data_IF_180462718311
#
_entry.id   IF_180462718311
#
_cell.length_a   1.000
_cell.length_b   1.000
_cell.length_c   1.000
_cell.angle_alpha   90.00
_cell.angle_beta   90.00
_cell.angle_gamma   90.00
#
_symmetry.space_group_name_H-M   'P 1'
#
loop_
_entity.id
_entity.type
_entity.pdbx_description
1 polymer ?
#
# COMPACT_ATOMS: atom_id res chain seq x y z
N UNK A 1 -10.20 7.97 18.66
CA UNK A 1 -8.47 7.27 18.44
C UNK A 1 -7.91 8.36 17.24
N UNK A 2 -6.26 8.37 17.40
CA UNK A 2 -5.89 9.62 16.22
C UNK A 2 -5.35 8.19 15.35
N UNK A 3 -6.17 8.05 14.48
CA UNK A 3 -5.64 6.87 13.08
C UNK A 3 -4.91 7.06 12.80
N UNK A 4 -4.26 8.51 12.38
CA UNK A 4 -3.21 8.86 11.43
C UNK A 4 -1.66 8.75 12.11
N UNK A 5 -2.17 8.58 13.62
CA UNK A 5 -0.81 8.71 14.45
C UNK A 5 -0.77 6.83 14.69
N UNK A 6 -1.85 5.98 14.42
CA UNK A 6 -1.67 4.55 14.26
C UNK A 6 -1.22 4.37 13.12
N UNK A 7 -1.57 5.07 11.77
CA UNK A 7 -0.69 4.79 10.58
C UNK A 7 0.78 4.93 10.49
N UNK A 8 0.96 6.53 11.15
CA UNK A 8 2.41 6.48 10.94
C UNK A 8 3.32 5.39 11.88
N UNK A 9 2.75 5.09 13.15
CA UNK A 9 3.30 4.24 13.91
C UNK A 9 4.00 2.61 13.01
N UNK A 10 3.19 2.60 12.77
CA UNK A 10 2.78 1.28 11.57
C UNK A 10 3.71 1.12 10.95
N UNK A 11 3.64 2.03 9.72
CA UNK A 11 4.54 2.86 8.46
C UNK A 11 6.05 2.67 8.88
N UNK A 12 6.35 3.30 10.24
CA UNK A 12 7.67 2.88 10.54
C UNK A 12 7.71 1.69 10.98
N UNK A 13 7.44 1.25 11.90
CA UNK A 13 7.77 -0.20 12.03
C UNK A 13 7.80 -1.10 11.08
N UNK A 14 6.87 -1.24 10.15
CA UNK A 14 7.12 -1.97 9.03
C UNK A 14 8.79 -1.42 8.03
N UNK A 15 8.67 -0.09 7.80
CA UNK A 15 10.13 0.14 7.33
C UNK A 15 11.28 -0.20 7.91
N UNK A 16 11.05 -0.13 9.34
CA UNK A 16 12.21 -0.39 10.17
C UNK A 16 12.40 -2.28 10.33
N UNK A 17 11.36 -2.87 9.86
CA UNK A 17 11.73 -4.49 10.17
C UNK A 17 11.70 -5.16 8.81
N UNK A 18 10.92 -4.49 7.68
CA UNK A 18 11.25 -4.77 6.32
C UNK A 18 12.86 -4.33 5.71
N UNK A 19 13.13 -3.16 6.09
CA UNK A 19 14.21 -2.28 5.32
C UNK A 19 15.13 -2.13 6.52
N UNK A 20 15.32 -1.83 7.78
CA UNK A 20 16.34 -1.22 8.51
C UNK A 20 15.71 0.14 8.43
N UNK A 21 15.20 0.68 8.17
CA UNK A 21 15.01 2.32 8.02
C UNK A 21 14.89 2.71 9.36
N UNK A 22 15.01 3.58 9.90
CA UNK A 22 15.19 4.07 11.15
C UNK A 22 14.28 5.41 11.29
N UNK A 23 14.87 6.17 10.32
CA UNK A 23 14.41 7.70 9.99
C UNK A 23 13.54 8.34 9.27
N UNK A 24 12.52 6.76 8.85
CA UNK A 24 11.54 7.22 8.42
C UNK A 24 10.38 8.80 8.43
N UNK A 25 10.03 9.44 7.92
CA UNK A 25 9.40 10.24 7.63
C UNK A 25 7.45 10.00 7.15
N UNK A 26 6.65 10.05 7.66
CA UNK A 26 5.32 10.02 7.34
C UNK A 26 4.28 10.93 7.74
N UNK A 27 3.84 11.70 6.66
CA UNK A 27 3.08 12.48 6.60
C UNK A 27 1.60 12.44 5.75
N UNK A 28 0.87 13.91 6.37
CA UNK A 28 -0.55 13.59 5.80
C UNK A 28 -1.07 14.78 4.81
N UNK A 29 -1.27 15.06 3.59
CA UNK A 29 -1.12 16.45 2.67
C UNK A 29 -2.25 16.17 1.90
N UNK A 30 -2.32 17.10 1.19
CA UNK A 30 -4.12 17.10 0.05
C UNK A 30 -2.94 16.68 -1.51
N UNK A 31 -1.73 17.19 -1.29
CA UNK A 31 -1.08 17.55 -2.86
C UNK A 31 -1.02 15.95 -3.23
N UNK A 32 -1.95 15.28 -3.92
CA UNK A 32 -1.84 14.80 -5.25
C UNK A 32 -2.06 15.75 -6.48
N UNK A 33 -2.12 17.04 -6.59
CA UNK A 33 -3.08 18.21 -7.14
C UNK A 33 -2.90 18.19 -8.85
N UNK A 34 -1.99 16.90 -8.87
CA UNK A 34 -1.50 16.82 -10.98
C UNK A 34 -2.37 15.66 -11.37
N UNK A 35 -2.73 14.86 -10.95
CA UNK A 35 -3.25 13.95 -11.54
C UNK A 35 -4.82 13.25 -11.28
N UNK A 36 -5.60 14.26 -10.91
CA UNK A 36 -7.06 14.46 -10.58
C UNK A 36 -7.92 14.78 -12.18
N UNK A 37 -7.54 14.08 -13.02
CA UNK A 37 -8.61 14.55 -14.03
C UNK A 37 -8.64 12.59 -14.18
N UNK A 38 -9.28 11.91 -13.47
CA UNK A 38 -10.62 10.90 -13.90
C UNK A 38 -9.87 9.73 -13.33
N UNK A 39 -10.15 9.08 -12.35
CA UNK A 39 -10.59 7.72 -11.96
C UNK A 39 -9.42 7.35 -10.83
N UNK A 40 -8.01 7.80 -10.81
CA UNK A 40 -7.40 7.31 -9.53
C UNK A 40 -6.99 8.14 -8.39
N UNK A 41 -7.36 8.06 -7.09
CA UNK A 41 -7.56 8.93 -6.24
C UNK A 41 -5.69 7.94 -5.50
N UNK A 42 -4.74 8.44 -5.59
CA UNK A 42 -3.89 8.14 -5.08
C UNK A 42 -4.20 7.81 -3.76
N UNK A 43 -4.06 6.62 -2.60
CA UNK A 43 -3.72 6.82 -1.42
C UNK A 43 -2.70 6.71 -0.52
N UNK A 44 -1.53 6.82 -1.63
CA UNK A 44 0.00 7.23 -0.93
C UNK A 44 0.79 7.59 -2.14
N UNK A 45 2.18 7.71 -1.43
CA UNK A 45 3.21 7.95 -2.19
C UNK A 45 4.79 7.98 -1.47
N UNK A 46 5.57 7.42 -1.94
CA UNK A 46 6.89 7.18 -1.62
C UNK A 46 8.00 7.76 -1.93
N UNK A 47 8.92 9.06 -1.42
CA UNK A 47 9.92 9.07 -1.42
C UNK A 47 10.98 8.84 -1.22
N UNK A 48 11.42 7.34 -2.12
CA UNK A 48 12.29 6.86 -1.20
C UNK A 48 14.11 7.45 -0.80
N UNK A 49 14.66 8.25 -1.47
CA UNK A 49 15.93 8.66 -1.51
C UNK A 49 15.66 10.08 -0.57
N UNK A 50 14.62 10.45 0.11
CA UNK A 50 14.04 11.44 1.71
C UNK A 50 13.88 10.62 2.34
N UNK A 51 13.60 9.15 2.53
CA UNK A 51 12.53 8.52 3.19
C UNK A 51 11.50 9.29 3.70
N UNK A 52 10.94 9.37 3.00
CA UNK A 52 9.48 10.13 3.64
C UNK A 52 8.16 9.65 2.61
N UNK A 53 7.40 9.32 3.31
CA UNK A 53 5.93 8.55 2.83
C UNK A 53 4.70 9.31 3.19
N UNK A 54 3.93 9.83 1.82
CA UNK A 54 2.67 10.58 1.88
C UNK A 54 1.55 10.16 1.78
N UNK A 55 0.78 9.78 2.94
CA UNK A 55 -0.73 9.55 2.92
C UNK A 55 -2.02 10.41 2.09
N UNK A 56 -2.42 10.08 1.43
CA UNK A 56 -4.03 11.52 0.96
C UNK A 56 -4.57 11.24 2.47
N UNK A 57 -4.39 12.75 2.71
CA UNK A 57 -5.71 12.86 4.02
C UNK A 57 -6.77 13.33 3.91
N UNK A 58 -7.36 13.10 2.76
CA UNK A 58 -8.49 12.80 2.39
C UNK A 58 -9.39 11.25 2.39
N UNK A 59 -8.58 10.56 2.20
CA UNK A 59 -8.53 9.27 2.20
C UNK A 59 -8.51 8.56 3.69
N UNK A 60 -7.49 9.64 4.64
CA UNK A 60 -6.89 9.03 5.20
C UNK A 60 -7.70 9.41 6.79
N UNK A 61 -8.72 10.25 6.99
CA UNK A 61 -8.79 10.98 7.91
C UNK A 61 -8.68 11.07 9.66
N UNK A 62 -8.74 11.89 10.54
CA UNK A 62 -8.29 11.29 12.11
C UNK A 62 -8.84 10.12 12.45
N UNK A 63 -9.97 10.19 12.47
CA UNK A 63 -11.44 9.10 12.67
C UNK A 63 -11.48 8.07 11.84
N UNK A 64 -11.33 7.67 10.09
CA UNK A 64 -11.43 7.21 9.60
C UNK A 64 -10.48 6.75 8.57
N UNK A 65 -10.32 5.35 8.19
CA UNK A 65 -9.08 4.40 7.29
C UNK A 65 -9.77 4.26 6.42
N UNK A 66 -8.87 4.08 4.99
CA UNK A 66 -9.63 3.81 3.89
C UNK A 66 -9.46 2.29 4.03
N UNK A 67 -10.27 1.58 3.23
CA UNK A 67 -10.47 -0.29 3.39
C UNK A 67 -9.34 -0.77 3.10
N UNK A 68 -8.12 -0.30 1.87
CA UNK A 68 -7.00 -1.22 1.73
C UNK A 68 -5.92 -0.49 2.37
N UNK A 69 -5.89 0.25 3.57
CA UNK A 69 -4.97 0.98 4.37
C UNK A 69 -3.82 0.39 4.77
N UNK A 70 -3.50 -1.13 5.02
CA UNK A 70 -2.55 -2.08 5.35
C UNK A 70 -1.71 -2.43 3.83
N UNK A 71 -2.64 -2.40 3.01
CA UNK A 71 -1.51 -3.11 1.82
C UNK A 71 -1.33 -1.97 1.48
N UNK A 72 -2.02 -0.56 1.89
CA UNK A 72 -0.98 0.52 1.06
C UNK A 72 0.06 1.15 2.07
N UNK A 73 -0.12 0.96 3.63
CA UNK A 73 1.21 1.17 3.83
C UNK A 73 2.35 0.03 3.68
N UNK A 74 1.92 -1.20 3.51
CA UNK A 74 3.22 -2.38 2.61
C UNK A 74 3.71 -2.05 1.54
N UNK A 75 2.53 -1.38 0.34
CA UNK A 75 2.81 -0.64 -0.92
C UNK A 75 3.92 0.07 -0.65
N UNK A 76 3.83 0.86 0.46
CA UNK A 76 4.82 2.56 -0.09
C UNK A 76 5.42 2.50 0.96
N UNK A 77 5.90 1.40 1.49
CA UNK A 77 7.11 0.85 2.58
C UNK A 77 8.13 -0.21 1.31
N UNK A 78 7.26 -1.11 0.62
CA UNK A 78 8.09 -1.41 -0.61
C UNK A 78 8.76 -0.36 -1.69
N UNK A 79 8.00 0.63 -1.77
CA UNK A 79 8.81 1.17 -2.95
C UNK A 79 10.44 1.94 -2.08
N UNK A 80 10.54 2.38 -0.82
CA UNK A 80 11.70 2.24 -0.51
C UNK A 80 12.91 1.88 -0.88
N UNK A 81 12.91 0.29 -1.55
CA UNK A 81 13.79 -0.57 -1.95
C UNK A 81 13.63 -0.11 -3.27
N UNK A 82 12.84 0.15 -4.39
CA UNK A 82 11.95 -0.31 -5.52
C UNK A 82 11.08 0.95 -6.09
N UNK A 83 12.04 1.14 -7.51
CA UNK A 83 11.61 2.42 -8.14
C UNK A 83 10.62 1.96 -9.31
N UNK A 84 9.47 1.96 -9.34
CA UNK A 84 7.87 1.71 -9.94
C UNK A 84 7.60 0.32 -9.43
N UNK A 85 6.65 -0.18 -10.58
CA UNK A 85 5.75 -1.42 -10.00
C UNK A 85 6.46 -2.34 -11.41
N UNK A 86 7.77 -2.64 -11.44
CA UNK A 86 8.15 -3.50 -11.57
C UNK A 86 8.23 -5.12 -11.19
N UNK A 87 8.27 -6.06 -12.01
CA UNK A 87 8.25 -7.38 -11.60
C UNK A 87 9.04 -7.73 -9.83
N UNK A 88 10.02 -7.49 -9.84
CA UNK A 88 10.84 -6.91 -8.82
C UNK A 88 9.82 -6.92 -7.33
N UNK A 89 9.48 -5.41 -7.51
CA UNK A 89 8.91 -4.77 -6.77
C UNK A 89 7.64 -5.70 -6.24
N UNK A 90 6.76 -6.67 -7.52
CA UNK A 90 5.74 -6.81 -7.29
C UNK A 90 5.70 -8.46 -6.27
N UNK A 91 6.80 -9.13 -6.57
CA UNK A 91 7.24 -10.15 -5.91
C UNK A 91 8.00 -9.98 -4.37
N UNK A 92 8.41 -8.75 -4.42
CA UNK A 92 8.61 -8.71 -3.43
C UNK A 92 7.56 -7.87 -2.21
N UNK A 93 6.61 -7.14 -3.04
CA UNK A 93 5.33 -6.94 -2.22
C UNK A 93 4.95 -7.81 -1.61
N UNK A 94 4.31 -9.03 -1.90
CA UNK A 94 4.01 -10.27 -1.62
C UNK A 94 4.56 -11.04 -0.57
N UNK A 95 5.59 -10.82 -0.94
CA UNK A 95 7.06 -11.67 0.33
C UNK A 95 6.12 -10.54 1.53
N UNK A 96 6.45 -9.12 1.45
CA UNK A 96 6.39 -8.11 2.61
C UNK A 96 5.04 -8.61 3.43
N UNK A 97 4.17 -8.52 2.76
CA UNK A 97 2.69 -8.87 2.85
C UNK A 97 2.76 -9.70 4.06
N UNK A 98 3.39 -10.98 4.05
CA UNK A 98 3.41 -12.39 4.52
C UNK A 98 4.29 -12.32 5.44
N UNK A 99 5.40 -11.47 5.57
CA UNK A 99 6.47 -11.05 6.80
C UNK A 99 5.83 -10.33 7.71
N UNK A 100 5.15 -9.58 7.66
CA UNK A 100 4.05 -8.89 8.89
C UNK A 100 2.77 -8.32 8.85
N UNK A 101 2.24 -10.38 8.62
CA UNK A 101 1.04 -10.65 8.57
C UNK A 101 0.81 -10.38 10.29
N UNK A 102 1.74 -10.32 11.16
CA UNK A 102 1.81 -10.54 12.44
C UNK A 102 1.50 -9.37 12.82
N UNK A 103 2.03 -7.83 12.28
CA UNK A 103 1.79 -6.60 12.72
C UNK A 103 0.58 -5.79 11.91
N UNK A 104 0.27 -7.22 10.95
CA UNK A 104 -1.11 -6.92 10.50
C UNK A 104 -2.47 -7.08 11.63
N UNK A 105 -2.56 -8.16 12.02
CA UNK A 105 -3.27 -8.62 12.90
C UNK A 105 -2.96 -7.59 14.37
N UNK A 106 -2.08 -7.64 14.72
CA UNK A 106 -1.84 -6.22 15.91
C UNK A 106 -2.34 -4.83 15.52
N UNK A 107 -2.44 -4.16 14.14
CA UNK A 107 -2.60 -3.14 13.66
C UNK A 107 -4.37 -3.31 13.83
N UNK A 108 -4.72 -4.49 13.18
CA UNK A 108 -6.66 -4.77 13.18
C UNK A 108 -7.22 -4.25 14.51
N UNK A 109 -6.57 -5.31 15.43
CA UNK A 109 -6.62 -4.87 16.31
C UNK A 109 -6.87 -4.19 17.21
N UNK A 110 -5.92 -2.88 17.47
CA UNK A 110 -6.51 -1.58 17.26
C UNK A 110 -6.59 -0.63 16.69
N UNK A 111 -7.07 -0.78 15.69
CA UNK A 111 -8.19 -0.18 15.17
C UNK A 111 -9.51 -0.39 15.10
N UNK A 112 -9.59 -1.85 15.78
CA UNK A 112 -11.04 -2.59 15.75
C UNK A 112 -11.13 -2.63 14.47
N UNK A 113 -10.52 -3.08 13.58
CA UNK A 113 -10.84 -4.24 12.23
C UNK A 113 -10.93 -5.75 12.83
N UNK A 114 -11.87 -6.03 11.81
CA UNK A 114 -13.05 -7.54 12.35
C UNK A 114 -13.16 -8.38 11.33
N UNK A 115 -12.12 -7.66 9.99
CA UNK A 115 -12.25 -8.90 8.68
C UNK A 115 -10.92 -9.74 8.70
N UNK A 116 -10.92 -10.72 8.70
CA UNK A 116 -10.50 -11.81 8.73
C UNK A 116 -9.64 -12.06 6.99
N UNK A 117 -8.63 -11.71 6.63
CA UNK A 117 -7.56 -11.63 5.72
C UNK A 117 -6.83 -13.20 5.77
N UNK A 118 -7.01 -14.65 4.98
CA UNK A 118 -6.79 -15.85 4.53
C UNK A 118 -6.03 -14.97 3.70
N UNK A 119 -4.34 -15.37 3.65
CA UNK A 119 -3.42 -15.28 2.27
C UNK A 119 -3.60 -16.92 1.43
N UNK A 120 -4.52 -16.92 0.84
CA UNK A 120 -4.19 -18.16 -0.01
C UNK A 120 -2.92 -18.94 -0.76
N UNK A 121 -2.53 -19.87 0.26
CA UNK A 121 -1.05 -20.24 -0.02
C UNK A 121 -0.89 -20.84 -1.27
N UNK A 122 -1.35 -19.87 -2.75
CA UNK A 122 -0.57 -20.50 -4.30
C UNK A 122 0.87 -20.19 -4.03
N UNK A 123 1.30 -21.43 -4.38
CA UNK A 123 3.11 -20.98 -5.32
C UNK A 123 3.02 -19.90 -6.05
N UNK A 124 3.89 -19.70 -5.52
CA UNK A 124 4.20 -17.86 -6.49
C UNK A 124 4.92 -18.99 -7.87
N UNK A 125 4.06 -18.77 -9.05
CA UNK A 125 3.85 -19.36 -10.18
C UNK A 125 4.57 -18.13 -10.92
N UNK A 126 6.26 -19.03 -11.11
CA UNK A 126 6.58 -17.41 -11.73
C UNK A 126 6.38 -16.82 -13.44
N UNK A 127 5.35 -18.21 -13.61
CA UNK A 127 4.83 -18.14 -15.39
C UNK A 127 3.79 -16.99 -14.81
N UNK A 128 3.01 -16.96 -14.15
CA UNK A 128 1.83 -15.66 -14.16
C UNK A 128 2.11 -14.41 -13.92
N UNK A 129 3.37 -14.41 -14.08
CA UNK A 129 3.86 -12.71 -13.69
C UNK A 129 4.21 -12.25 -14.95
N UNK A 130 4.46 -13.37 -16.30
CA UNK A 130 4.78 -12.56 -17.28
C UNK A 130 3.72 -12.31 -17.67
N UNK A 131 2.47 -12.65 -17.67
CA UNK A 131 1.39 -12.77 -18.48
C UNK A 131 0.02 -11.80 -17.74
N UNK A 132 0.11 -11.27 -16.40
CA UNK A 132 -0.31 -10.27 -15.17
C UNK A 132 0.44 -9.46 -15.04
N UNK A 133 1.16 -8.49 -15.82
CA UNK A 133 1.33 -6.88 -15.15
C UNK A 133 0.16 -6.24 -15.08
N UNK A 134 -0.86 -6.64 -14.14
CA UNK A 134 -2.16 -5.96 -14.10
C UNK A 134 -1.99 -5.71 -11.98
N UNK A 135 -1.78 -4.33 -11.30
CA UNK A 135 -2.09 -4.47 -10.29
C UNK A 135 -3.38 -4.03 -10.18
N UNK A 136 -4.30 -5.18 -10.15
CA UNK A 136 -5.56 -5.45 -9.87
C UNK A 136 -6.28 -5.15 -8.27
N UNK A 137 -5.46 -3.86 -7.35
CA UNK A 137 -6.52 -2.99 -6.87
C UNK A 137 -7.18 -2.09 -7.69
N UNK A 138 -7.33 -1.92 -8.56
CA UNK A 138 -7.99 -1.15 -9.84
C UNK A 138 -8.75 -1.87 -10.53
N UNK A 139 -9.98 -2.89 -10.70
CA UNK A 139 -10.97 -3.66 -11.37
C UNK A 139 -11.66 -1.93 -12.35
N UNK A 140 -11.20 -1.24 -13.14
CA UNK A 140 -11.86 -0.33 -14.13
C UNK A 140 -12.21 -1.10 -14.85
N UNK A 141 -13.72 -1.42 -15.08
CA UNK A 141 -14.40 -2.32 -16.03
C UNK A 141 -14.09 -2.04 -17.43
N UNK A 142 -13.18 -2.32 -18.49
CA UNK A 142 -12.79 -2.18 -19.71
C UNK A 142 -14.19 -2.59 -20.69
N UNK A 143 -15.06 -1.39 -20.85
CA UNK A 143 -15.70 -0.87 -21.74
C UNK A 143 -15.56 -0.95 -22.48
N UNK A 144 -14.85 -2.17 -23.67
CA UNK A 144 -14.61 -1.84 -24.80
C UNK A 144 -16.52 -1.48 -26.00
N UNK A 145 -16.63 -0.55 -25.90
CA UNK A 145 -17.40 0.15 -27.07
C UNK A 145 -16.32 0.08 -28.43
N UNK A 146 -16.48 -1.65 -28.68
CA UNK A 146 -16.11 -1.48 -29.93
C UNK A 146 -17.72 -0.46 -31.19
N UNK A 147 -17.86 0.48 -31.49
CA UNK A 147 -18.31 0.71 -32.55
C UNK A 147 -18.14 2.25 -33.08
N UNK A 148 -17.19 2.42 -34.46
CA UNK A 148 -17.65 3.52 -35.32
C UNK A 148 -15.88 4.60 -35.67
#
# INVERSE_FOLDING_TARGET
MNLQQVIINYTKLLAKRLYGVENLKVNFDICFDDYSNDEGIFSGECNSKEKIITYNSLSYKKDRLSFNVWDTMVHEVTHLKYFGHNLQFIKEFEINLRLVDDLRKEFNKEVGWDEDFEYEENDIDERVIEDNVYCELFKIEEIYDDDF
#
